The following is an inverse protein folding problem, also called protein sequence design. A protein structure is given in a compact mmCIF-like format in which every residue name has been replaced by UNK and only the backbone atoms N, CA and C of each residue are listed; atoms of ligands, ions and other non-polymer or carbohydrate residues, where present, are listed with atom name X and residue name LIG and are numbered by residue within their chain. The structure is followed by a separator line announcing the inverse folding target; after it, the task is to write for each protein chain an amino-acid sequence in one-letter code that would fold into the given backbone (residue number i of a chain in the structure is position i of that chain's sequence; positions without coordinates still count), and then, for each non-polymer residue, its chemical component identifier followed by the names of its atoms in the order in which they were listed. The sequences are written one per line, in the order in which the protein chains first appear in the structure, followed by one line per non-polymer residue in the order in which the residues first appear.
data_IF_487137268405
#
_entry.id   IF_487137268405
#
_cell.length_a   1.000
_cell.length_b   1.000
_cell.length_c   1.000
_cell.angle_alpha   90.00
_cell.angle_beta   90.00
_cell.angle_gamma   90.00
#
_symmetry.space_group_name_H-M   'P 1'
#
loop_
_entity.id
_entity.type
_entity.pdbx_description
1 polymer ?
#
# COMPACT_ATOMS: atom_id res chain seq x y z
N UNK A 1 -24.25 2.93 4.37
CA UNK A 1 -23.86 1.64 5.41
C UNK A 1 -24.77 0.83 5.77
N UNK A 2 -25.77 1.15 6.78
CA UNK A 2 -26.80 -0.39 7.50
C UNK A 2 -27.48 -0.69 6.61
N UNK A 3 -28.34 0.17 5.54
CA UNK A 3 -29.21 -0.20 4.32
C UNK A 3 -28.19 -1.41 3.19
N UNK A 4 -26.78 -1.14 3.38
CA UNK A 4 -25.90 -1.84 2.43
C UNK A 4 -25.85 -3.42 3.49
N UNK A 5 -25.60 -3.46 4.74
CA UNK A 5 -25.86 -4.52 5.61
C UNK A 5 -27.14 -5.14 5.34
N UNK A 6 -27.97 -4.67 5.94
CA UNK A 6 -29.20 -5.48 5.62
C UNK A 6 -29.95 -5.84 4.30
N UNK A 7 -29.07 -5.37 3.49
CA UNK A 7 -29.07 -6.17 1.90
C UNK A 7 -28.09 -6.97 1.49
N UNK A 8 -27.29 -7.33 2.37
CA UNK A 8 -26.74 -8.33 1.92
C UNK A 8 -25.92 -7.56 0.65
N UNK A 9 -25.20 -6.43 0.45
CA UNK A 9 -24.26 -5.83 -0.38
C UNK A 9 -23.01 -6.14 -0.69
N UNK A 10 -22.40 -6.42 -1.32
CA UNK A 10 -20.54 -6.57 -1.12
C UNK A 10 -20.21 -5.05 -0.88
N UNK A 11 -19.38 -4.76 0.02
CA UNK A 11 -19.12 -3.27 -0.49
C UNK A 11 -18.03 -3.02 0.84
N UNK A 12 -17.04 -1.97 0.48
CA UNK A 12 -16.01 -1.97 1.48
C UNK A 12 -16.00 0.12 2.04
N UNK A 13 -15.77 -0.15 3.10
CA UNK A 13 -15.59 1.15 3.86
C UNK A 13 -13.88 1.99 3.45
N UNK A 14 -13.90 2.64 2.69
CA UNK A 14 -12.33 3.68 2.56
C UNK A 14 -12.14 4.37 3.54
N UNK A 15 -11.18 4.68 4.57
CA UNK A 15 -10.55 6.02 5.27
C UNK A 15 -9.53 6.37 5.10
N UNK A 16 -9.27 7.56 4.89
CA UNK A 16 -8.10 8.41 4.84
C UNK A 16 -8.17 8.95 6.10
N UNK A 17 -6.54 8.59 6.20
CA UNK A 17 -5.95 9.07 7.23
C UNK A 17 -4.83 9.75 7.27
N UNK A 18 -4.86 11.27 7.99
CA UNK A 18 -4.15 12.19 7.99
C UNK A 18 -3.84 12.44 9.07
N UNK A 19 -2.35 13.62 9.33
CA UNK A 19 -1.85 14.13 10.46
C UNK A 19 -3.23 14.34 11.46
N UNK A 20 -4.26 14.74 10.91
CA UNK A 20 -5.50 15.50 11.82
C UNK A 20 -6.46 14.78 12.43
N UNK A 21 -6.00 13.42 11.85
CA UNK A 21 -7.35 12.13 12.54
C UNK A 21 -6.48 10.81 13.20
N UNK A 22 -5.51 11.10 12.64
CA UNK A 22 -4.93 9.88 13.09
C UNK A 22 -4.89 9.23 14.52
N UNK A 23 -5.27 10.01 15.54
CA UNK A 23 -5.68 9.55 16.52
C UNK A 23 -6.72 8.90 16.92
N UNK A 24 -7.89 8.91 15.72
CA UNK A 24 -9.03 8.39 15.71
C UNK A 24 -8.90 7.38 14.90
N UNK A 25 -7.69 6.49 14.55
CA UNK A 25 -7.98 5.45 13.68
C UNK A 25 -8.61 3.96 14.10
N UNK A 26 -7.81 3.53 15.38
CA UNK A 26 -8.95 2.59 15.84
C UNK A 26 -9.75 2.94 16.40
N UNK A 27 -10.87 3.76 16.59
CA UNK A 27 -11.63 4.02 17.54
C UNK A 27 -13.03 3.97 16.02
N UNK A 28 -12.00 4.77 14.61
CA UNK A 28 -13.13 4.17 13.49
C UNK A 28 -13.35 2.96 13.20
N UNK A 29 -12.43 1.97 13.56
CA UNK A 29 -12.09 0.38 13.06
C UNK A 29 -12.97 0.07 13.69
N UNK A 30 -13.10 -0.08 15.28
CA UNK A 30 -13.65 -0.26 16.25
C UNK A 30 -15.35 -0.43 15.62
N UNK A 31 -15.44 1.37 15.14
CA UNK A 31 -17.10 1.47 15.10
C UNK A 31 -17.46 1.02 13.45
N UNK A 32 -16.75 1.21 12.66
CA UNK A 32 -17.21 0.33 11.74
C UNK A 32 -17.18 -1.46 11.59
N UNK A 33 -16.34 -2.04 12.44
CA UNK A 33 -16.37 -3.36 12.71
C UNK A 33 -17.62 -3.81 13.85
N UNK A 34 -17.99 -3.39 14.65
CA UNK A 34 -19.43 -3.15 15.45
C UNK A 34 -20.68 -2.94 14.49
N UNK A 35 -20.75 -2.18 13.40
CA UNK A 35 -21.68 -1.88 12.56
C UNK A 35 -21.69 -3.25 11.85
N UNK A 36 -20.62 -4.01 11.54
CA UNK A 36 -20.85 -5.23 10.39
C UNK A 36 -19.94 -4.82 9.31
N UNK A 37 -18.73 -3.88 9.25
CA UNK A 37 -18.16 -4.22 7.78
C UNK A 37 -17.37 -5.01 7.81
N UNK A 38 -17.33 -5.07 7.00
CA UNK A 38 -16.20 -6.84 6.88
C UNK A 38 -15.02 -6.28 6.06
N UNK A 39 -15.31 -5.16 5.48
CA UNK A 39 -13.93 -4.69 4.49
C UNK A 39 -13.70 -3.16 4.81
N UNK A 40 -12.95 -3.20 5.35
CA UNK A 40 -11.75 -1.53 5.80
C UNK A 40 -10.97 -1.52 4.94
N UNK A 41 -10.81 -0.05 4.00
CA UNK A 41 -9.66 0.02 3.49
C UNK A 41 -9.32 1.58 3.63
N UNK A 42 -7.92 1.31 4.31
CA UNK A 42 -6.99 2.54 4.91
C UNK A 42 -5.89 2.85 4.06
N UNK A 43 -6.46 4.33 3.87
CA UNK A 43 -5.34 5.16 3.05
C UNK A 43 -4.33 6.09 4.24
N UNK A 44 -3.43 5.96 4.39
CA UNK A 44 -2.53 7.13 5.11
C UNK A 44 -2.66 8.13 3.88
N UNK A 45 -3.12 9.62 4.25
CA UNK A 45 -2.59 10.57 3.33
C UNK A 45 -1.14 11.55 3.13
N UNK A 46 -0.38 10.22 2.34
CA UNK A 46 1.13 11.17 2.54
C UNK A 46 1.48 12.45 1.24
N UNK A 47 -0.13 12.95 1.12
CA UNK A 47 0.44 14.48 0.29
C UNK A 47 0.05 15.56 1.79
N UNK A 48 -0.47 15.08 3.13
CA UNK A 48 -0.43 16.17 4.06
C UNK A 48 0.95 16.14 4.64
N UNK A 49 0.93 16.79 5.69
CA UNK A 49 2.38 17.08 6.71
C UNK A 49 2.16 16.24 7.58
N UNK A 50 3.25 15.34 7.66
CA UNK A 50 2.65 14.07 8.78
C UNK A 50 4.14 14.82 10.41
N UNK A 51 3.43 15.32 11.54
CA UNK A 51 4.46 16.06 12.35
C UNK A 51 5.35 14.59 13.16
N UNK A 52 6.08 14.84 13.83
CA UNK A 52 6.50 13.74 14.47
C UNK A 52 5.58 13.01 15.59
N UNK A 53 4.86 14.28 16.35
CA UNK A 53 4.20 13.73 16.82
C UNK A 53 2.83 12.74 16.83
N UNK A 54 2.56 13.02 15.12
CA UNK A 54 1.37 12.44 14.15
C UNK A 54 2.06 11.13 14.18
N UNK A 55 2.96 10.90 13.56
CA UNK A 55 3.81 9.79 13.65
C UNK A 55 4.22 8.79 14.58
N UNK A 56 4.60 9.25 15.86
CA UNK A 56 4.51 8.46 17.05
C UNK A 56 3.13 7.81 17.25
N UNK A 57 1.98 9.12 17.33
CA UNK A 57 0.14 8.59 17.40
C UNK A 57 -0.08 7.55 16.27
N UNK A 58 0.73 7.80 15.13
CA UNK A 58 0.21 6.49 14.07
C UNK A 58 0.34 5.12 14.17
N UNK A 59 1.68 4.68 14.74
CA UNK A 59 3.00 3.84 15.55
C UNK A 59 1.54 3.73 17.04
N UNK A 60 1.61 4.21 17.69
CA UNK A 60 0.33 3.78 18.96
C UNK A 60 -0.64 2.93 18.35
N UNK A 61 -1.32 3.93 17.65
CA UNK A 61 -2.78 3.81 16.94
C UNK A 61 -2.94 2.16 16.13
N UNK A 62 -1.46 1.41 15.53
CA UNK A 62 -1.13 0.70 14.91
C UNK A 62 -0.82 -0.59 15.30
N UNK A 63 -0.31 -0.41 16.85
CA UNK A 63 -0.09 -1.60 17.88
C UNK A 63 -1.54 -2.03 18.71
N UNK A 64 -2.44 -1.26 18.72
CA UNK A 64 -3.53 -1.35 18.95
C UNK A 64 -4.26 -2.42 17.96
N UNK A 65 -4.09 -1.55 16.40
CA UNK A 65 -4.88 -2.59 15.18
C UNK A 65 -3.82 -4.06 15.26
N UNK A 66 -3.00 -3.97 15.44
CA UNK A 66 -2.04 -5.41 15.47
C UNK A 66 -2.81 -6.49 16.45
N UNK A 67 -2.89 -5.73 17.53
CA UNK A 67 -3.67 -6.88 18.44
C UNK A 67 -5.34 -6.85 18.00
N UNK A 68 -6.06 -5.74 17.56
CA UNK A 68 -7.16 -6.08 16.92
C UNK A 68 -7.34 -6.70 16.07
N UNK A 69 -6.48 -7.09 14.95
CA UNK A 69 -6.96 -7.58 13.66
C UNK A 69 -5.88 -8.96 14.16
N UNK A 70 -5.17 -9.94 15.06
CA UNK A 70 -5.26 -10.63 15.50
C UNK A 70 -6.38 -11.38 16.33
N UNK A 71 -6.86 -10.57 17.24
CA UNK A 71 -8.06 -11.03 17.67
C UNK A 71 -9.25 -11.42 17.38
N UNK A 72 -9.93 -10.50 15.98
CA UNK A 72 -11.14 -9.86 15.28
C UNK A 72 -11.35 -10.24 13.81
N UNK A 73 -9.83 -10.37 13.25
CA UNK A 73 -10.42 -10.42 11.89
C UNK A 73 -8.92 -11.55 11.42
N UNK A 74 -8.93 -12.14 11.49
CA UNK A 74 -7.82 -13.43 11.05
C UNK A 74 -8.16 -14.34 10.43
N UNK A 75 -9.30 -14.92 11.70
CA UNK A 75 -10.03 -16.01 11.41
C UNK A 75 -11.57 -16.06 10.75
N UNK A 76 -11.65 -14.71 10.39
CA UNK A 76 -13.00 -14.47 9.12
C UNK A 76 -12.27 -14.25 7.67
N UNK A 77 -12.24 -15.07 6.92
CA UNK A 77 -11.85 -14.78 5.79
C UNK A 77 -12.68 -13.89 4.70
N UNK A 78 -13.75 -13.38 4.96
CA UNK A 78 -14.61 -12.47 4.42
C UNK A 78 -14.02 -10.88 5.45
N UNK A 79 -13.81 -11.15 6.50
CA UNK A 79 -13.04 -9.63 6.87
C UNK A 79 -11.96 -9.24 6.54
N UNK A 80 -11.51 -8.14 6.31
CA UNK A 80 -10.32 -7.35 5.55
C UNK A 80 -9.80 -6.05 6.36
N UNK A 81 -8.63 -6.13 6.66
CA UNK A 81 -7.70 -4.25 6.74
C UNK A 81 -7.07 -5.07 5.46
N UNK A 82 -6.62 -4.37 4.91
CA UNK A 82 -5.99 -4.12 3.97
C UNK A 82 -4.30 -3.44 4.26
N UNK A 83 -3.83 -2.72 5.12
CA UNK A 83 -2.95 -2.37 5.39
C UNK A 83 -1.71 -3.56 5.89
N UNK A 84 -2.58 -4.85 6.33
CA UNK A 84 -2.46 -6.10 6.22
C UNK A 84 -2.58 -7.07 5.31
N UNK A 85 -3.85 -7.31 5.24
CA UNK A 85 -4.22 -8.09 3.68
C UNK A 85 -3.94 -8.56 2.43
N UNK A 86 -3.42 -7.20 2.18
CA UNK A 86 -2.25 -6.85 0.92
C UNK A 86 -1.35 -6.74 0.82
N UNK A 87 -0.51 -7.00 1.85
CA UNK A 87 0.69 -7.12 2.09
C UNK A 87 1.24 -8.58 2.29
N UNK A 88 0.40 -9.70 2.96
CA UNK A 88 0.67 -10.61 3.00
C UNK A 88 1.37 -11.65 1.78
N UNK A 89 0.89 -11.46 0.54
CA UNK A 89 1.82 -12.31 -0.61
C UNK A 89 3.09 -11.40 -1.07
N UNK A 90 3.20 -10.59 -0.94
CA UNK A 90 4.26 -9.46 -0.69
C UNK A 90 5.38 -9.75 0.25
N UNK A 91 4.77 -9.81 1.01
CA UNK A 91 5.94 -10.89 2.85
C UNK A 91 6.30 -11.94 2.77
N UNK A 92 5.62 -13.15 1.89
CA UNK A 92 5.69 -14.68 1.44
C UNK A 92 6.87 -14.53 0.38
N UNK A 93 6.20 -13.93 -0.84
CA UNK A 93 6.99 -14.41 -2.01
C UNK A 93 8.31 -13.11 -2.26
N UNK A 94 9.50 -13.63 -2.60
CA UNK A 94 10.35 -12.42 -3.48
C UNK A 94 9.69 -12.10 -4.33
N UNK A 95 9.45 -11.32 -4.71
CA UNK A 95 9.05 -10.39 -6.18
C UNK A 95 9.87 -8.92 -5.98
N UNK A 96 9.93 -8.77 -7.20
CA UNK A 96 10.39 -7.11 -8.28
C UNK A 96 9.34 -6.95 -7.66
N UNK A 97 9.78 -5.50 -7.59
CA UNK A 97 8.25 -4.43 -7.28
C UNK A 97 8.21 -4.04 -8.60
N UNK A 98 7.62 -4.41 -9.11
CA UNK A 98 6.01 -3.63 -10.35
C UNK A 98 6.00 -2.39 -10.15
N UNK A 99 6.10 -1.13 -11.19
CA UNK A 99 5.43 -0.45 -11.19
C UNK A 99 3.77 -0.56 -11.82
N UNK A 100 3.30 0.54 -11.50
CA UNK A 100 2.35 0.21 -11.99
C UNK A 100 1.74 0.55 -13.32
N UNK A 101 0.69 -0.10 -13.89
CA UNK A 101 0.59 0.32 -15.27
C UNK A 101 -0.21 1.71 -16.16
N UNK A 102 -0.19 2.27 -14.99
CA UNK A 102 -0.25 4.00 -15.99
C UNK A 102 0.34 4.45 -16.90
N UNK A 103 -0.36 5.11 -17.84
CA UNK A 103 0.00 5.47 -19.20
C UNK A 103 0.04 3.93 -19.94
N UNK A 104 0.22 2.83 -19.66
CA UNK A 104 -0.03 1.95 -20.86
C UNK A 104 -1.32 1.78 -21.60
N UNK A 105 -1.76 1.12 -22.64
CA UNK A 105 -2.65 0.56 -23.19
C UNK A 105 -3.87 0.25 -22.27
N UNK A 106 -3.56 -0.52 -20.60
CA UNK A 106 -4.20 -0.48 -19.86
C UNK A 106 -4.89 0.66 -18.87
N UNK A 107 -4.32 1.34 -18.71
CA UNK A 107 -4.51 2.23 -17.83
C UNK A 107 -4.17 3.80 -17.98
N UNK A 108 -5.15 4.18 -18.37
CA UNK A 108 -5.07 5.85 -18.62
C UNK A 108 -6.26 6.85 -18.20
N UNK A 109 -6.23 7.92 -17.74
CA UNK A 109 -7.27 8.82 -17.43
C UNK A 109 -7.74 9.98 -18.63
N UNK A 110 -9.08 10.13 -18.81
CA UNK A 110 -9.65 11.12 -19.89
C UNK A 110 -10.64 12.27 -18.98
N UNK A 111 -9.88 13.57 -19.06
CA UNK A 111 -10.74 14.66 -18.61
C UNK A 111 -12.25 14.70 -19.40
N UNK A 112 -12.42 15.96 -18.62
CA UNK A 112 -14.11 16.20 -19.77
C UNK A 112 -14.04 16.69 -20.95
N UNK A 113 -12.83 16.93 -21.39
CA UNK A 113 -12.36 17.88 -22.73
C UNK A 113 -11.30 16.78 -23.30
N UNK A 114 -11.45 15.72 -23.50
CA UNK A 114 -10.98 14.59 -24.02
C UNK A 114 -9.58 14.66 -23.91
N UNK A 115 -8.78 15.04 -23.47
CA UNK A 115 -7.66 14.91 -23.03
C UNK A 115 -6.90 14.07 -22.25
N UNK A 116 -5.99 13.02 -22.75
CA UNK A 116 -5.41 11.92 -22.20
C UNK A 116 -4.34 12.17 -21.15
N UNK A 117 -4.04 11.37 -20.53
CA UNK A 117 -3.45 11.27 -19.06
C UNK A 117 -2.86 10.36 -18.73
N UNK A 118 -1.33 9.94 -18.41
CA UNK A 118 -1.52 8.27 -17.71
C UNK A 118 -1.71 8.34 -16.56
N UNK A 119 -2.11 8.88 -15.61
CA UNK A 119 -2.64 8.84 -14.24
C UNK A 119 -3.43 9.67 -13.61
N UNK A 120 -4.24 9.93 -12.82
CA UNK A 120 -4.68 10.58 -11.74
C UNK A 120 -4.30 11.83 -11.08
N UNK A 121 -3.01 10.89 -10.63
CA UNK A 121 -2.06 12.05 -10.15
C UNK A 121 -1.95 13.70 -10.80
N UNK A 122 -1.70 13.34 -12.54
CA UNK A 122 -1.11 14.22 -13.00
C UNK A 122 -1.54 14.47 -14.11
N UNK A 123 -3.48 14.41 -13.46
CA UNK A 123 -4.68 14.56 -14.60
C UNK A 123 -4.99 16.06 -14.75
N UNK A 124 -5.04 17.37 -15.96
CA UNK A 124 -4.89 18.23 -15.64
C UNK A 124 -3.57 19.05 -15.79
N UNK A 125 -2.36 18.22 -15.38
CA UNK A 125 -1.22 18.93 -15.75
C UNK A 125 -1.03 19.26 -17.19
N UNK A 126 -0.72 20.20 -18.15
CA UNK A 126 -0.43 20.03 -20.02
C UNK A 126 0.75 19.30 -19.87
N UNK A 127 1.48 19.05 -19.52
CA UNK A 127 2.84 18.85 -19.57
C UNK A 127 2.58 16.98 -19.61
N UNK A 128 1.76 16.45 -18.94
CA UNK A 128 1.44 15.54 -18.99
C UNK A 128 0.24 14.51 -19.61
N UNK A 129 -0.37 15.74 -20.22
CA UNK A 129 -1.34 15.31 -21.33
C UNK A 129 -0.28 14.45 -22.41
N UNK A 130 -0.94 13.27 -22.76
CA UNK A 130 -0.23 12.37 -23.85
C UNK A 130 -0.94 11.97 -25.11
N UNK A 131 -2.04 12.62 -25.09
CA UNK A 131 -3.22 12.35 -26.06
C UNK A 131 -4.39 12.77 -25.89
N UNK A 132 -5.11 13.32 -27.04
CA UNK A 132 -6.76 13.04 -26.75
C UNK A 132 -7.47 12.42 -27.82
N UNK A 133 -8.65 12.11 -27.50
CA UNK A 133 -9.92 11.00 -27.65
C UNK A 133 -9.96 11.11 -29.31
N UNK A 134 -9.27 11.94 -29.98
CA UNK A 134 -9.73 12.26 -31.05
C UNK A 134 -8.63 12.01 -32.06
N UNK A 135 -7.42 12.35 -31.41
CA UNK A 135 -6.40 12.21 -32.18
C UNK A 135 -5.04 10.84 -31.51
N UNK A 136 -5.47 10.16 -30.71
CA UNK A 136 -4.98 9.08 -30.13
C UNK A 136 -3.88 9.31 -28.54
N UNK A 137 -3.37 7.95 -28.40
CA UNK A 137 -2.32 8.40 -27.14
C UNK A 137 -0.56 8.46 -27.97
N UNK A 138 0.25 9.48 -27.57
CA UNK A 138 1.72 9.58 -28.05
C UNK A 138 2.40 9.27 -27.36
N UNK A 139 2.66 7.36 -27.37
CA UNK A 139 3.89 7.21 -26.83
C UNK A 139 4.86 7.47 -27.02
N UNK A 140 5.20 8.18 -27.57
CA UNK A 140 7.42 8.62 -27.76
C UNK A 140 6.82 9.91 -26.88
N UNK A 141 5.85 10.78 -26.54
CA UNK A 141 5.40 11.68 -25.68
C UNK A 141 5.73 11.33 -24.28
N UNK A 142 5.25 9.92 -23.93
CA UNK A 142 4.70 9.59 -22.76
C UNK A 142 6.40 8.85 -22.26
N UNK A 143 6.94 8.19 -23.19
CA UNK A 143 8.21 8.11 -22.65
C UNK A 143 9.27 9.26 -22.61
N UNK A 144 9.46 9.95 -23.38
CA UNK A 144 10.17 11.17 -23.48
C UNK A 144 9.66 11.77 -21.89
N UNK A 145 8.45 11.68 -21.31
CA UNK A 145 8.32 12.19 -19.99
C UNK A 145 9.09 11.55 -19.14
N UNK A 146 8.57 10.25 -19.23
CA UNK A 146 9.37 9.86 -17.97
C UNK A 146 10.64 9.36 -18.17
N UNK A 147 11.57 9.61 -18.90
CA UNK A 147 13.01 9.78 -18.99
C UNK A 147 13.08 11.00 -18.93
N UNK A 148 12.54 11.97 -18.73
CA UNK A 148 12.61 13.39 -18.59
C UNK A 148 12.70 13.70 -17.03
N UNK A 149 11.83 12.80 -16.10
CA UNK A 149 11.15 12.80 -14.81
C UNK A 149 11.92 11.65 -14.22
N UNK A 150 12.68 11.08 -14.74
CA UNK A 150 14.43 10.16 -13.59
C UNK A 150 15.14 10.89 -13.09
N UNK A 151 15.31 10.69 -11.96
CA UNK A 151 16.46 11.29 -11.26
C UNK A 151 17.59 10.32 -11.95
N UNK A 152 18.39 10.22 -11.97
CA UNK A 152 20.23 9.92 -12.75
C UNK A 152 20.54 9.18 -11.28
N UNK A 153 20.51 9.54 -10.49
CA UNK A 153 21.13 8.91 -8.79
C UNK A 153 19.97 8.64 -7.98
N UNK A 154 19.21 7.62 -8.28
CA UNK A 154 18.06 7.51 -7.22
C UNK A 154 18.83 7.01 -6.07
N UNK A 155 18.75 7.96 -4.92
CA UNK A 155 19.19 7.67 -3.75
C UNK A 155 17.92 6.81 -2.52
N UNK A 156 17.13 6.28 -3.65
CA UNK A 156 16.09 5.78 -3.00
C UNK A 156 16.31 4.13 -2.68
N UNK A 157 16.68 4.52 -1.09
CA UNK A 157 16.81 2.93 -1.01
C UNK A 157 17.99 1.78 -1.27
N UNK A 158 19.18 1.35 -0.74
CA UNK A 158 19.72 0.51 -0.34
C UNK A 158 18.65 -0.04 1.53
N UNK A 159 17.25 0.03 1.27
CA UNK A 159 16.22 0.30 2.29
C UNK A 159 15.55 -1.52 2.25
N UNK A 160 16.38 -1.89 3.52
CA UNK A 160 15.38 -3.56 3.83
C UNK A 160 14.12 -3.97 3.13
N UNK A 161 13.35 -2.38 3.06
CA UNK A 161 11.79 -2.68 3.48
C UNK A 161 11.54 -2.24 2.15
N UNK A 162 12.76 -2.33 1.20
CA UNK A 162 11.92 -1.77 -0.63
C UNK A 162 10.61 -2.97 -1.53
N UNK A 163 10.95 -4.12 -1.12
CA UNK A 163 10.03 -4.67 -1.55
C UNK A 163 8.60 -4.47 -1.40
N UNK A 164 8.04 -3.92 0.23
CA UNK A 164 6.87 -4.01 0.36
C UNK A 164 6.47 -2.30 0.50
N UNK A 165 7.47 -1.72 -0.25
CA UNK A 165 7.30 -0.32 0.09
C UNK A 165 6.50 0.09 -1.34
N UNK A 166 5.47 1.26 -1.02
CA UNK A 166 4.25 1.70 -1.66
C UNK A 166 4.81 2.59 -2.76
N UNK A 167 5.91 3.20 -1.77
CA UNK A 167 7.23 4.58 -2.93
C UNK A 167 7.81 3.95 -3.94
N UNK A 168 8.31 2.92 -3.86
CA UNK A 168 8.48 2.61 -4.92
C UNK A 168 7.23 2.02 -6.12
N UNK A 169 6.40 1.81 -5.95
CA UNK A 169 5.04 0.98 -6.91
C UNK A 169 4.76 2.02 -8.07
N UNK A 170 4.67 3.93 -7.21
CA UNK A 170 3.71 4.49 -7.80
C UNK A 170 5.08 5.82 -8.33
N UNK A 171 5.06 5.58 -9.14
CA UNK A 171 5.94 6.99 -9.91
C UNK A 171 5.22 8.48 -9.56
N UNK A 172 3.82 8.27 -10.64
CA UNK A 172 3.19 9.42 -9.93
C UNK A 172 2.76 10.19 -9.00
N UNK A 173 2.81 9.53 -8.32
CA UNK A 173 2.67 10.12 -6.19
C UNK A 173 3.88 10.03 -5.76
N UNK A 174 4.88 9.56 -6.10
CA UNK A 174 6.48 10.48 -6.44
C UNK A 174 6.31 11.43 -6.87
N UNK A 175 6.59 11.49 -7.75
CA UNK A 175 6.51 12.98 -9.15
C UNK A 175 5.35 13.73 -8.60
N UNK A 176 4.47 13.72 -8.08
CA UNK A 176 3.52 15.31 -7.75
C UNK A 176 4.04 14.73 -5.88
N UNK A 177 5.08 14.45 -5.30
CA UNK A 177 5.23 15.23 -4.07
C UNK A 177 6.74 15.46 -4.65
N UNK A 178 7.57 15.35 -5.19
CA UNK A 178 8.84 15.44 -4.97
C UNK A 178 9.70 16.01 -6.51
N UNK A 179 8.76 16.24 -7.66
CA UNK A 179 8.50 16.23 -9.13
C UNK A 179 9.52 15.12 -9.78
N UNK A 180 9.98 13.91 -9.07
CA UNK A 180 10.48 12.42 -9.62
C UNK A 180 9.81 11.27 -9.39
N UNK A 181 9.68 10.45 -10.67
CA UNK A 181 8.86 9.71 -10.74
C UNK A 181 9.33 8.56 -9.50
N UNK A 182 10.66 8.78 -9.85
CA UNK A 182 11.57 7.62 -8.99
C UNK A 182 12.22 8.03 -7.42
N UNK A 183 12.09 9.13 -7.09
CA UNK A 183 11.58 9.96 -5.61
C UNK A 183 11.07 9.83 -4.49
N UNK A 184 11.00 9.08 -4.02
CA UNK A 184 10.12 8.57 -2.37
C UNK A 184 10.46 9.68 -1.98
N UNK A 185 9.37 10.40 -0.97
CA UNK A 185 9.28 11.77 -0.22
C UNK A 185 9.69 10.99 1.50
N UNK A 186 10.31 12.05 1.87
CA UNK A 186 10.52 11.72 3.52
C UNK A 186 9.43 11.02 4.13
N UNK A 187 8.26 11.60 3.87
CA UNK A 187 7.09 11.47 5.10
C UNK A 187 6.65 9.93 4.40
N UNK A 188 6.74 9.48 3.28
CA UNK A 188 6.10 8.31 2.97
C UNK A 188 6.94 7.21 2.76
N UNK A 189 8.37 7.64 3.48
CA UNK A 189 9.31 6.63 3.93
C UNK A 189 9.02 6.16 5.11
N UNK A 190 9.19 7.43 5.93
CA UNK A 190 8.46 6.87 7.83
C UNK A 190 7.05 6.63 7.70
N UNK A 191 5.98 6.56 6.67
CA UNK A 191 4.54 6.08 6.84
C UNK A 191 5.07 4.61 6.88
N UNK A 192 6.03 4.03 5.71
CA UNK A 192 6.56 2.46 5.33
C UNK A 192 7.05 1.90 5.80
N UNK A 193 7.90 2.52 6.85
CA UNK A 193 8.63 2.01 7.50
C UNK A 193 8.25 1.62 8.88
N UNK A 194 7.14 2.63 9.60
CA UNK A 194 6.21 2.07 10.26
C UNK A 194 5.04 0.56 10.00
N UNK A 195 4.58 1.10 8.91
CA UNK A 195 3.61 -0.20 8.25
C UNK A 195 4.47 -1.25 7.94
N UNK A 196 5.61 -1.69 8.13
CA UNK A 196 6.28 -2.07 7.72
C UNK A 196 6.45 -3.20 9.03
N UNK A 197 6.91 -2.43 9.77
CA UNK A 197 7.15 -2.69 11.19
C UNK A 197 5.96 -3.93 11.79
N UNK A 198 4.93 -3.09 12.31
CA UNK A 198 3.83 -3.50 12.13
C UNK A 198 3.32 -4.79 11.35
N UNK A 199 3.79 -4.87 10.16
CA UNK A 199 3.40 -6.14 9.36
C UNK A 199 4.62 -7.38 9.81
N UNK A 200 5.67 -7.03 10.52
CA UNK A 200 6.41 -7.91 10.66
C UNK A 200 5.90 -8.67 11.82
N UNK A 201 5.43 -7.63 12.89
CA UNK A 201 5.30 -8.33 13.97
C UNK A 201 3.78 -8.58 13.75
N UNK A 202 3.04 -8.75 13.09
CA UNK A 202 1.56 -9.37 13.39
C UNK A 202 1.80 -10.77 12.00
N UNK A 203 2.24 -10.79 11.23
CA UNK A 203 3.21 -11.82 10.13
C UNK A 203 3.90 -13.07 10.88
N UNK A 204 4.69 -12.58 11.56
CA UNK A 204 5.68 -13.52 12.77
C UNK A 204 4.30 -14.35 13.77
N UNK A 205 3.34 -13.49 14.24
CA UNK A 205 2.72 -14.02 14.79
C UNK A 205 2.01 -14.88 14.13
N UNK A 206 1.31 -14.72 13.25
CA UNK A 206 0.18 -15.81 11.59
C UNK A 206 0.87 -17.02 11.28
N UNK A 207 2.69 -16.53 11.22
CA UNK A 207 3.24 -17.91 10.89
C UNK A 207 3.48 -18.63 11.74
N UNK A 208 4.05 -18.19 13.29
CA UNK A 208 3.82 -18.88 14.25
C UNK A 208 2.76 -19.41 14.88
N UNK A 209 1.93 -19.41 14.86
CA UNK A 209 0.14 -19.71 15.28
C UNK A 209 -0.26 -20.09 14.03
N UNK A 210 0.44 -20.43 12.58
CA UNK A 210 -0.37 -21.06 11.86
C UNK A 210 -1.51 -20.90 11.58
N UNK A 211 -1.57 -19.40 11.42
CA UNK A 211 -3.47 -18.37 11.14
C UNK A 211 -3.64 -18.97 9.27
N UNK A 212 -4.52 -19.50 9.09
CA UNK A 212 -5.14 -20.09 8.00
C UNK A 212 -4.61 -19.10 7.14
N UNK A 213 -5.51 -17.96 7.14
CA UNK A 213 -5.14 -16.93 6.15
C UNK A 213 -3.59 -16.67 5.50
N UNK A 214 -2.64 -16.54 6.62
CA UNK A 214 -1.02 -16.71 6.21
C UNK A 214 -1.35 -17.70 5.36
N UNK A 215 -0.88 -19.27 6.13
CA UNK A 215 -0.35 -20.04 5.71
C UNK A 215 -1.00 -20.74 4.18
N UNK A 216 -2.17 -20.65 4.11
CA UNK A 216 -2.65 -20.26 3.03
C UNK A 216 -1.78 -20.18 1.42
N UNK A 217 -1.16 -18.84 1.49
CA UNK A 217 -0.32 -17.91 0.44
C UNK A 217 0.64 -18.56 0.73
N UNK A 218 1.95 -18.49 2.09
CA UNK A 218 3.03 -19.51 1.60
C UNK A 218 2.85 -21.30 1.47
N UNK A 219 1.59 -22.04 2.00
CA UNK A 219 1.60 -23.32 1.73
C UNK A 219 2.02 -23.33 -0.08
N UNK A 220 0.68 -22.31 -0.42
CA UNK A 220 0.78 -22.20 -1.91
C UNK A 220 2.25 -21.85 -2.55
N UNK A 221 2.60 -20.45 -2.08
CA UNK A 221 4.33 -20.74 -2.62
C UNK A 221 5.36 -21.76 -2.55
N UNK A 222 5.30 -22.25 -1.13
CA UNK A 222 6.19 -23.74 -1.01
C UNK A 222 5.88 -24.77 -2.46
N UNK A 223 4.59 -25.23 -2.72
CA UNK A 223 3.96 -26.30 -3.83
C UNK A 223 4.52 -26.11 -4.90
N UNK A 224 4.04 -24.06 -5.50
CA UNK A 224 5.05 -23.90 -6.33
C UNK A 224 5.94 -23.60 -6.84
N UNK A 225 6.93 -23.88 -5.90
CA UNK A 225 8.39 -23.49 -5.86
C UNK A 225 8.54 -22.20 -6.04
N UNK A 226 8.12 -20.93 -5.20
CA UNK A 226 8.30 -19.20 -5.14
C UNK A 226 9.20 -19.40 -4.50
N UNK A 227 9.83 -18.79 -4.88
CA UNK A 227 11.33 -18.25 -4.14
C UNK A 227 10.65 -17.38 -2.72
N UNK A 228 10.92 -18.20 -1.37
CA UNK A 228 10.42 -16.98 -0.33
C UNK A 228 11.33 -15.94 -0.29
N UNK A 229 10.50 -14.75 0.34
CA UNK A 229 11.46 -13.79 0.85
C UNK A 229 12.39 -13.83 2.17
N UNK A 230 13.14 -12.85 2.23
CA UNK A 230 14.47 -13.18 3.53
C UNK A 230 13.73 -13.05 4.74
N UNK A 231 12.50 -12.38 4.85
CA UNK A 231 11.63 -12.40 6.00
C UNK A 231 11.00 -13.86 6.35
N UNK A 232 10.62 -14.25 5.08
CA UNK A 232 10.33 -15.64 5.36
C UNK A 232 11.26 -16.95 5.95
N UNK A 233 12.51 -16.96 5.22
CA UNK A 233 13.47 -17.57 5.93
C UNK A 233 14.31 -17.36 7.15
N UNK A 234 14.36 -16.22 7.69
CA UNK A 234 14.52 -16.05 9.19
C UNK A 234 13.51 -16.52 9.79
N UNK A 235 12.59 -16.69 9.81
CA UNK A 235 11.22 -16.89 10.64
C UNK A 235 11.24 -18.75 10.35
N UNK A 236 11.67 -19.47 9.39
CA UNK A 236 11.95 -20.70 8.69
C UNK A 236 12.80 -21.00 9.85
N UNK A 237 14.34 -20.29 10.29
CA UNK A 237 15.44 -20.95 10.95
C UNK A 237 15.33 -20.17 12.41
N UNK A 238 14.04 -19.68 12.87
CA UNK A 238 13.68 -19.18 14.39
C UNK A 238 14.11 -17.49 14.49
N UNK A 239 14.45 -17.06 13.62
CA UNK A 239 14.65 -15.96 14.25
C UNK A 239 13.20 -14.68 14.26
N UNK A 240 14.06 -13.61 15.17
CA UNK A 240 13.33 -12.93 15.19
C UNK A 240 13.44 -10.98 14.54
N UNK A 241 12.69 -10.80 13.75
CA UNK A 241 13.03 -9.87 12.68
C UNK A 241 12.59 -8.38 13.71
N UNK A 242 12.42 -8.65 14.59
CA UNK A 242 11.89 -7.91 15.87
C UNK A 242 13.04 -6.60 16.35
N UNK A 243 14.00 -6.55 15.57
CA UNK A 243 15.18 -5.12 16.68
C UNK A 243 15.87 -5.09 15.66
N UNK A 244 16.05 -4.80 14.63
CA UNK A 244 16.98 -4.09 14.10
C UNK A 244 16.12 -2.89 12.73
N UNK A 245 15.34 -1.88 13.75
CA UNK A 245 14.83 -0.83 13.18
C UNK A 245 15.54 0.39 13.16
#
# INVERSE_FOLDING_TARGET
IKYLIRNNKKFNVRMTVTDNNVKYLMDNIRFFSKMGVKRIYIGLDEFTSWSENSMQLLDSEMTKLDQFYLENIVEDPNKVINLYDFKISTFIAKREVCFCSAGTENHFVVDCKGNIYPCNYVAGDPEWEIGNIYSGISHEKFISLIRKHLKETCSICDCKIDFSCSGKRCGFKNYSLTGYLNQVSKATCRLEQILYRHNCIVFTSMFRNKIFRFMKVYDFAKTHKIEVSDFIKKLEEGEDDETNF
#
